data_IF_762040696090
#
_entry.id   IF_762040696090
#
_cell.length_a   1.000
_cell.length_b   1.000
_cell.length_c   1.000
_cell.angle_alpha   90.00
_cell.angle_beta   90.00
_cell.angle_gamma   90.00
#
_symmetry.space_group_name_H-M   'P 1'
#
loop_
_entity.id
_entity.type
_entity.pdbx_description
1 polymer ?
#
# COMPACT_ATOMS: atom_id res chain seq x y z
N UNK A 1 -22.51 33.98 -16.21
CA UNK A 1 -21.72 32.74 -16.56
C UNK A 1 -21.05 32.53 -15.23
N UNK A 2 -20.35 31.84 -14.71
CA UNK A 2 -19.66 31.18 -13.54
C UNK A 2 -18.25 31.68 -14.10
N UNK A 3 -17.39 32.38 -13.97
CA UNK A 3 -16.14 32.78 -14.30
C UNK A 3 -14.89 31.39 -14.43
N UNK A 4 -14.46 31.06 -15.32
CA UNK A 4 -13.50 30.15 -15.69
C UNK A 4 -12.65 30.27 -14.94
N UNK A 5 -12.22 29.15 -14.16
CA UNK A 5 -11.02 28.67 -13.64
C UNK A 5 -9.74 29.18 -13.60
N UNK A 6 -9.48 30.14 -12.99
CA UNK A 6 -8.25 30.57 -12.84
C UNK A 6 -6.88 29.51 -12.98
N UNK A 7 -6.84 28.81 -13.95
CA UNK A 7 -5.39 27.54 -13.73
C UNK A 7 -4.43 28.52 -13.03
N UNK A 8 -4.00 28.46 -12.07
CA UNK A 8 -2.55 28.83 -11.91
C UNK A 8 -1.51 28.01 -12.74
N UNK A 9 -0.28 29.34 -12.61
CA UNK A 9 1.02 28.92 -13.75
C UNK A 9 2.10 28.15 -12.38
N UNK A 10 2.45 27.35 -13.30
CA UNK A 10 3.34 26.42 -12.28
C UNK A 10 4.32 26.64 -11.57
N UNK A 11 5.26 27.61 -12.31
CA UNK A 11 6.38 28.57 -11.73
C UNK A 11 5.56 29.32 -10.81
N UNK A 12 5.03 29.74 -10.72
CA UNK A 12 4.26 31.06 -9.71
C UNK A 12 3.86 29.61 -8.48
N UNK A 13 3.09 28.68 -8.46
CA UNK A 13 3.20 27.75 -7.86
C UNK A 13 4.14 26.92 -7.19
N UNK A 14 5.32 26.53 -8.23
CA UNK A 14 6.26 26.48 -7.25
C UNK A 14 7.58 27.07 -6.31
N UNK A 15 7.16 28.80 -7.25
CA UNK A 15 7.74 29.68 -5.87
C UNK A 15 7.31 29.73 -4.89
N UNK A 16 5.68 29.40 -5.11
CA UNK A 16 5.17 29.67 -3.54
C UNK A 16 5.25 28.19 -2.42
N UNK A 17 5.72 26.79 -3.24
CA UNK A 17 5.72 25.62 -2.57
C UNK A 17 7.23 25.81 -1.76
N UNK A 18 8.41 26.64 -2.59
CA UNK A 18 9.37 26.99 -1.97
C UNK A 18 9.60 27.96 -0.94
N UNK A 19 8.26 28.76 -0.57
CA UNK A 19 8.53 29.45 0.22
C UNK A 19 7.76 29.02 1.32
N UNK A 20 7.06 27.74 1.20
CA UNK A 20 6.29 27.08 2.36
C UNK A 20 7.72 26.18 2.75
N UNK A 21 8.48 25.56 2.01
CA UNK A 21 9.47 24.79 2.59
C UNK A 21 10.30 25.54 3.13
N UNK A 22 10.80 26.63 2.88
CA UNK A 22 11.66 27.74 3.65
C UNK A 22 10.86 27.42 5.19
N UNK A 23 9.61 28.20 5.12
CA UNK A 23 8.97 28.90 6.55
C UNK A 23 8.59 27.62 7.50
N UNK A 24 7.96 26.65 6.88
CA UNK A 24 7.50 25.60 7.47
C UNK A 24 5.85 25.84 7.39
N UNK A 25 5.00 24.73 7.51
CA UNK A 25 3.55 24.65 7.93
C UNK A 25 2.80 25.77 9.07
N UNK A 26 3.75 25.89 10.24
CA UNK A 26 3.37 26.68 11.53
C UNK A 26 3.28 27.88 10.72
N UNK A 27 3.89 28.52 9.91
CA UNK A 27 3.81 29.55 9.56
C UNK A 27 3.16 30.08 8.32
N UNK A 28 2.31 29.28 7.59
CA UNK A 28 1.75 29.73 6.70
C UNK A 28 0.65 30.80 6.70
N UNK A 29 0.21 31.06 7.62
CA UNK A 29 -0.39 32.39 7.82
C UNK A 29 -0.27 33.52 7.62
N UNK A 30 1.29 33.49 7.78
CA UNK A 30 2.32 34.66 7.46
C UNK A 30 2.87 34.43 6.32
N UNK A 31 2.50 33.91 5.59
CA UNK A 31 3.02 33.94 4.21
C UNK A 31 2.39 34.36 3.11
N UNK A 32 3.10 35.31 1.85
CA UNK A 32 2.58 35.88 1.17
C UNK A 32 2.30 34.54 0.02
N UNK A 33 1.20 33.74 -0.44
CA UNK A 33 0.96 32.56 -1.17
C UNK A 33 -0.72 32.72 -2.34
N UNK A 34 -0.16 33.59 -3.17
CA UNK A 34 -1.53 33.62 -3.58
C UNK A 34 -2.31 32.92 -4.43
N UNK A 35 -1.05 32.29 -5.17
CA UNK A 35 -1.45 30.99 -6.13
C UNK A 35 -2.00 30.01 -5.34
N UNK A 36 -1.39 29.40 -4.54
CA UNK A 36 -2.10 28.53 -3.38
C UNK A 36 -3.35 28.45 -2.72
N UNK A 37 -3.57 29.53 -2.35
CA UNK A 37 -4.58 30.40 -1.63
C UNK A 37 -5.68 30.26 -2.88
N UNK A 38 -5.14 30.49 -4.45
CA UNK A 38 -6.48 30.43 -5.54
C UNK A 38 -6.80 29.33 -5.46
N UNK A 39 -5.83 28.02 -5.56
CA UNK A 39 -5.92 26.96 -6.17
C UNK A 39 -6.74 26.46 -4.40
N UNK A 40 -6.87 26.68 -3.54
CA UNK A 40 -7.26 26.75 -2.42
C UNK A 40 -8.95 26.81 -1.93
N UNK A 41 -9.05 27.85 -3.23
CA UNK A 41 -10.73 28.46 -3.25
C UNK A 41 -11.41 27.70 -4.35
N UNK A 42 -10.51 27.64 -5.58
CA UNK A 42 -11.27 26.12 -6.14
C UNK A 42 -11.52 24.83 -6.41
N UNK A 43 -11.02 24.34 -4.95
CA UNK A 43 -11.60 23.07 -4.40
C UNK A 43 -12.61 23.40 -3.30
N UNK A 44 -13.45 22.45 -3.31
CA UNK A 44 -14.72 22.31 -2.68
C UNK A 44 -14.30 22.19 -1.16
N UNK A 45 -15.02 23.71 -0.65
CA UNK A 45 -15.23 23.55 0.94
C UNK A 45 -15.55 22.17 1.37
N UNK A 46 -14.80 21.34 2.44
CA UNK A 46 -15.02 20.37 2.96
C UNK A 46 -15.40 20.69 4.76
N UNK A 47 -15.98 19.85 5.68
CA UNK A 47 -16.49 20.46 6.53
C UNK A 47 -15.61 20.11 7.94
N UNK A 48 -14.44 20.03 7.64
CA UNK A 48 -13.09 19.57 8.75
C UNK A 48 -12.14 20.90 8.99
N UNK A 49 -12.35 21.43 9.81
CA UNK A 49 -11.16 22.24 9.95
C UNK A 49 -9.88 21.53 9.83
N UNK A 50 -9.20 21.66 9.00
CA UNK A 50 -7.45 21.35 8.78
C UNK A 50 -6.60 22.33 9.49
N UNK A 51 -5.59 21.58 10.72
CA UNK A 51 -5.58 22.50 11.16
C UNK A 51 -4.58 23.12 11.05
N UNK A 52 -4.21 23.30 9.89
CA UNK A 52 -3.32 23.99 8.83
C UNK A 52 -4.08 25.27 7.99
N UNK A 53 -5.21 24.81 8.08
CA UNK A 53 -6.25 26.16 7.11
C UNK A 53 -6.01 25.21 5.42
N UNK A 54 -6.56 26.28 4.55
CA UNK A 54 -6.84 25.60 2.98
C UNK A 54 -5.45 25.80 2.36
N UNK A 55 -4.80 26.50 2.58
CA UNK A 55 -3.48 26.09 1.75
C UNK A 55 -2.94 25.03 2.10
N UNK A 56 -2.78 24.45 3.36
CA UNK A 56 -2.03 23.34 3.42
C UNK A 56 -2.92 22.13 3.28
N UNK A 57 -3.97 22.12 3.67
CA UNK A 57 -4.81 21.28 2.89
C UNK A 57 -5.04 20.81 0.94
N UNK A 58 -4.71 21.95 0.68
CA UNK A 58 -3.95 21.94 -0.76
C UNK A 58 -3.07 20.86 -0.89
N UNK A 59 -1.75 21.72 -0.25
CA UNK A 59 -0.64 21.15 -0.48
C UNK A 59 -0.67 19.09 0.18
N UNK A 60 -1.13 18.77 0.93
CA UNK A 60 -1.52 17.30 1.81
C UNK A 60 -2.29 16.82 0.59
N UNK A 61 -3.41 17.45 -0.13
CA UNK A 61 -3.69 16.64 -1.14
C UNK A 61 -3.13 16.46 -2.25
N UNK A 62 -2.10 17.51 -2.70
CA UNK A 62 -1.49 17.47 -4.02
C UNK A 62 -0.04 16.18 -3.69
N UNK A 63 0.69 16.27 -2.47
CA UNK A 63 1.25 15.15 -1.57
C UNK A 63 0.79 13.57 -2.46
N UNK A 64 -0.27 13.89 -1.36
CA UNK A 64 -1.21 12.57 -1.77
C UNK A 64 -1.46 11.57 -2.85
N UNK A 65 -1.55 12.73 -4.02
CA UNK A 65 -1.41 12.65 -5.28
C UNK A 65 0.06 11.56 -5.78
N UNK A 66 1.17 12.31 -5.79
CA UNK A 66 2.10 11.82 -5.84
C UNK A 66 2.13 10.32 -6.48
N UNK A 67 1.55 9.33 -5.58
CA UNK A 67 1.64 8.19 -5.94
C UNK A 67 2.12 7.19 -4.98
N UNK A 68 2.82 7.99 -4.03
CA UNK A 68 3.82 6.91 -3.14
C UNK A 68 5.02 7.03 -3.18
N UNK A 69 5.83 6.08 -2.98
CA UNK A 69 7.38 6.06 -2.35
C UNK A 69 7.86 7.05 -2.23
N UNK A 70 9.33 6.65 -2.87
CA UNK A 70 10.17 8.03 -1.78
C UNK A 70 9.98 9.01 -2.30
N UNK A 71 9.61 9.50 -3.35
CA UNK A 71 8.91 10.91 -3.67
C UNK A 71 7.81 11.51 -3.00
N UNK A 72 6.96 10.78 -2.55
CA UNK A 72 5.50 11.55 -1.86
C UNK A 72 6.39 11.30 -0.57
N UNK A 73 6.98 10.35 0.38
CA UNK A 73 7.79 10.61 1.74
C UNK A 73 8.42 11.42 1.64
N UNK A 74 9.47 12.05 0.61
CA UNK A 74 10.42 12.80 0.45
C UNK A 74 9.74 14.29 0.63
N UNK A 75 8.50 14.63 -0.13
CA UNK A 75 7.54 15.71 -0.37
C UNK A 75 7.24 16.21 1.30
N UNK A 76 6.94 15.34 1.91
CA UNK A 76 5.77 15.23 3.54
C UNK A 76 7.11 15.97 4.18
N UNK A 77 8.18 15.52 4.29
CA UNK A 77 9.41 15.37 5.02
C UNK A 77 9.79 17.06 4.34
N UNK A 78 9.93 17.16 3.09
CA UNK A 78 10.54 18.60 3.06
C UNK A 78 9.67 19.51 3.42
N UNK A 79 8.20 19.59 3.55
CA UNK A 79 7.41 20.40 4.06
C UNK A 79 6.85 20.15 5.04
N UNK A 80 7.18 19.53 6.04
CA UNK A 80 6.55 19.34 7.56
C UNK A 80 5.15 18.60 7.53
N UNK A 81 5.16 18.23 6.32
CA UNK A 81 3.34 17.55 6.84
C UNK A 81 3.35 16.03 6.76
N UNK A 82 4.39 15.33 6.97
CA UNK A 82 4.70 14.07 7.73
C UNK A 82 4.39 14.08 9.46
N UNK A 83 3.56 13.39 10.11
CA UNK A 83 3.22 13.14 11.17
C UNK A 83 4.21 13.49 12.12
N UNK A 84 3.97 14.58 13.07
CA UNK A 84 5.09 14.70 14.10
C UNK A 84 6.27 15.78 13.38
N UNK A 85 6.04 16.28 12.62
CA UNK A 85 6.92 16.95 11.87
C UNK A 85 7.21 18.49 11.60
N UNK A 86 5.60 18.70 11.79
CA UNK A 86 5.16 20.38 11.52
C UNK A 86 5.82 21.72 12.17
N UNK A 87 6.56 21.37 12.95
CA UNK A 87 7.50 21.93 13.99
C UNK A 87 8.87 22.16 13.26
N UNK A 88 9.04 20.95 13.09
CA UNK A 88 10.58 20.67 13.12
C UNK A 88 11.39 22.00 12.25
N UNK A 89 12.73 21.86 12.42
CA UNK A 89 13.57 23.43 11.97
C UNK A 89 13.57 22.83 10.37
N UNK A 90 13.60 23.98 9.33
CA UNK A 90 13.70 23.43 7.69
C UNK A 90 15.18 22.75 7.52
N UNK A 91 15.95 22.71 8.39
CA UNK A 91 17.53 21.94 7.85
C UNK A 91 17.18 20.63 8.23
N UNK A 92 16.50 20.04 9.55
CA UNK A 92 16.15 18.86 9.73
C UNK A 92 14.99 18.32 8.95
N UNK A 93 14.38 18.82 8.51
CA UNK A 93 12.85 18.31 7.16
C UNK A 93 13.80 18.28 6.05
N UNK A 94 14.74 18.90 5.53
CA UNK A 94 15.64 18.40 4.20
C UNK A 94 16.12 17.34 4.96
N UNK A 95 16.90 17.25 5.60
CA UNK A 95 17.99 16.26 6.36
C UNK A 95 17.16 15.06 6.72
N UNK A 96 16.03 14.83 6.88
CA UNK A 96 14.81 13.73 6.81
C UNK A 96 14.53 13.17 5.51
N UNK A 97 14.47 14.54 4.60
CA UNK A 97 14.08 13.98 3.24
C UNK A 97 15.35 13.68 2.03
N UNK A 98 16.59 13.80 2.35
CA UNK A 98 17.71 13.71 1.77
C UNK A 98 18.27 12.11 2.20
N UNK A 99 17.52 11.55 3.57
CA UNK A 99 17.83 10.06 4.14
C UNK A 99 16.57 9.10 3.22
N UNK A 100 15.51 9.69 3.04
CA UNK A 100 14.41 8.93 2.00
C UNK A 100 15.02 8.65 0.81
N UNK A 101 15.81 9.53 0.12
CA UNK A 101 16.53 9.58 -1.25
C UNK A 101 17.73 8.39 -0.79
N UNK A 102 18.10 8.33 0.23
CA UNK A 102 19.59 7.70 0.50
C UNK A 102 21.15 8.32 -0.13
N UNK A 103 20.10 9.88 0.02
CA UNK A 103 21.57 11.01 -0.81
C UNK A 103 22.33 12.10 0.42
N UNK A 104 23.17 13.11 0.24
CA UNK A 104 23.66 13.67 0.77
C UNK A 104 22.68 14.83 1.05
N UNK A 105 22.41 15.69 1.97
CA UNK A 105 22.06 16.99 2.18
C UNK A 105 21.83 17.80 1.13
N UNK A 106 23.74 17.71 0.98
CA UNK A 106 24.09 18.90 -0.18
C UNK A 106 23.06 18.38 -1.99
N UNK A 107 23.70 16.96 -1.96
CA UNK A 107 23.13 16.15 -3.25
C UNK A 107 21.62 16.75 -3.13
N UNK A 108 21.07 16.75 -2.30
CA UNK A 108 19.23 17.20 -2.09
C UNK A 108 18.96 18.06 -2.40
N UNK A 109 19.77 19.24 -1.74
CA UNK A 109 19.40 20.88 -1.79
C UNK A 109 19.92 20.96 -3.19
N UNK A 110 20.92 20.36 -4.31
CA UNK A 110 21.62 20.65 -5.21
C UNK A 110 19.99 20.08 -6.46
N UNK A 111 19.89 19.07 -6.18
CA UNK A 111 19.10 18.08 -7.62
C UNK A 111 17.95 17.45 -7.07
N UNK A 112 17.45 17.36 -6.04
CA UNK A 112 16.44 16.48 -5.05
C UNK A 112 15.31 17.19 -4.99
N UNK A 113 15.78 18.40 -4.12
CA UNK A 113 14.66 19.27 -3.77
C UNK A 113 13.47 19.81 -4.79
N UNK A 114 14.52 20.28 -5.22
CA UNK A 114 13.92 21.06 -6.90
C UNK A 114 12.91 20.25 -7.64
N UNK A 115 13.44 19.14 -7.52
CA UNK A 115 12.43 18.05 -8.41
C UNK A 115 11.35 17.21 -7.61
N UNK A 116 11.46 17.54 -6.18
CA UNK A 116 10.51 16.92 -5.52
C UNK A 116 9.43 18.20 -5.29
N UNK A 117 10.33 19.15 -5.02
CA UNK A 117 8.88 20.65 -5.04
C UNK A 117 8.31 21.21 -6.29
N UNK A 118 8.69 20.64 -7.70
CA UNK A 118 7.90 20.79 -8.71
C UNK A 118 7.21 19.35 -8.82
N UNK A 119 7.31 18.17 -8.14
CA UNK A 119 6.41 17.16 -8.64
C UNK A 119 5.44 17.87 -7.85
N UNK A 120 5.48 18.31 -6.81
CA UNK A 120 4.25 19.03 -5.41
C UNK A 120 2.95 19.95 -6.48
N UNK A 121 3.92 21.04 -6.78
CA UNK A 121 3.17 22.26 -7.99
C UNK A 121 2.32 21.83 -9.13
N UNK A 122 3.55 20.32 -9.81
CA UNK A 122 2.48 19.77 -10.37
C UNK A 122 1.02 19.26 -10.23
N UNK A 123 1.16 18.83 -9.28
CA UNK A 123 -0.40 18.37 -8.77
C UNK A 123 -1.08 19.17 -8.45
N UNK A 124 -0.71 20.90 -7.48
CA UNK A 124 -1.62 21.46 -7.55
C UNK A 124 -2.16 22.08 -8.43
N UNK A 125 -1.36 22.41 -9.72
CA UNK A 125 -2.28 22.86 -10.69
C UNK A 125 -2.97 21.79 -11.36
N UNK A 126 -2.67 20.66 -11.75
CA UNK A 126 -4.05 19.22 -11.65
C UNK A 126 -4.84 19.23 -10.73
N UNK A 127 -4.92 19.42 -9.87
CA UNK A 127 -5.89 19.75 -8.89
C UNK A 127 -6.81 20.86 -9.09
N UNK A 128 -6.79 21.87 -9.54
CA UNK A 128 -7.49 22.86 -10.16
C UNK A 128 -8.04 22.63 -11.62
N UNK A 129 -7.07 22.40 -12.37
CA UNK A 129 -7.77 21.29 -13.85
C UNK A 129 -8.66 20.40 -14.08
N UNK A 130 -8.66 20.12 -12.50
CA UNK A 130 -9.68 18.91 -12.72
C UNK A 130 -10.59 19.46 -11.60
N UNK A 131 -10.78 19.95 -10.26
CA UNK A 131 -11.87 20.92 -9.92
C UNK A 131 -12.49 22.31 -10.95
N UNK A 132 -12.23 22.09 -12.02
CA UNK A 132 -12.63 22.68 -13.37
C UNK A 132 -13.21 22.50 -14.35
N UNK A 133 -13.47 21.01 -14.51
CA UNK A 133 -14.12 20.04 -15.02
C UNK A 133 -15.39 19.59 -14.86
N UNK A 134 -17.02 20.01 -15.14
CA UNK A 134 -17.66 20.04 -14.61
C UNK A 134 -18.40 18.45 -14.16
N UNK A 135 -17.61 17.60 -13.56
CA UNK A 135 -17.56 16.13 -12.87
C UNK A 135 -18.76 16.38 -11.89
N UNK A 136 -20.50 15.58 -12.43
CA UNK A 136 -21.14 15.22 -12.08
C UNK A 136 -20.81 14.09 -10.62
N UNK A 137 -19.56 14.60 -10.53
CA UNK A 137 -19.21 13.67 -9.23
C UNK A 137 -20.05 14.26 -8.09
N UNK A 138 -20.88 13.20 -7.33
CA UNK A 138 -21.63 13.63 -5.95
C UNK A 138 -20.43 13.90 -5.56
N UNK A 139 -20.91 14.85 -4.25
CA UNK A 139 -20.06 15.58 -3.23
C UNK A 139 -20.27 14.18 -2.26
N UNK A 140 -19.53 13.75 -1.86
CA UNK A 140 -19.43 12.67 -1.02
C UNK A 140 -20.24 12.89 -0.01
N UNK A 141 -21.27 12.06 -0.30
CA UNK A 141 -22.23 11.48 0.55
C UNK A 141 -21.78 10.96 1.74
N UNK A 142 -21.26 11.93 3.17
CA UNK A 142 -21.32 11.41 4.86
C UNK A 142 -22.29 10.08 4.74
N UNK A 143 -23.41 9.93 3.67
CA UNK A 143 -24.24 8.54 4.16
C UNK A 143 -24.27 7.42 4.54
N UNK A 144 -22.73 6.95 3.52
CA UNK A 144 -22.54 5.54 3.43
C UNK A 144 -20.42 5.58 4.04
N UNK A 145 -20.57 4.99 5.05
CA UNK A 145 -18.50 4.58 5.35
C UNK A 145 -18.59 3.92 3.80
N UNK A 146 -17.20 3.93 3.13
CA UNK A 146 -17.53 2.47 2.10
C UNK A 146 -17.03 1.32 2.69
N UNK A 147 -17.72 0.21 2.09
CA UNK A 147 -17.40 -1.12 2.67
C UNK A 147 -16.06 -1.06 2.50
N UNK A 148 -15.66 -2.02 4.00
CA UNK A 148 -14.68 -2.55 4.72
C UNK A 148 -14.65 -3.93 3.73
N UNK A 149 -15.75 -4.50 3.28
CA UNK A 149 -15.95 -5.77 2.67
C UNK A 149 -16.27 -5.79 1.07
N UNK A 150 -15.73 -5.70 -0.40
CA UNK A 150 -16.25 -5.59 -1.64
C UNK A 150 -16.25 -7.17 -2.11
N UNK A 151 -17.64 -7.36 -2.58
CA UNK A 151 -17.32 -8.58 -3.74
C UNK A 151 -17.20 -8.42 -4.81
N UNK A 152 -16.26 -8.86 -5.89
CA UNK A 152 -16.35 -8.57 -7.17
C UNK A 152 -16.45 -9.49 -8.07
N UNK A 153 -16.77 -9.64 -9.07
CA UNK A 153 -17.34 -10.42 -10.62
C UNK A 153 -16.11 -10.52 -11.23
N UNK A 154 -14.92 -10.70 -11.67
CA UNK A 154 -14.17 -10.54 -12.65
C UNK A 154 -14.76 -11.50 -13.69
N UNK A 155 -14.08 -11.25 -15.11
CA UNK A 155 -14.28 -11.96 -16.46
C UNK A 155 -12.77 -12.70 -16.28
N UNK A 156 -12.99 -14.26 -16.28
CA UNK A 156 -11.54 -15.02 -16.01
C UNK A 156 -11.63 -16.18 -17.47
N UNK A 157 -11.15 -15.64 -18.54
CA UNK A 157 -11.73 -16.60 -19.64
C UNK A 157 -13.17 -16.10 -20.04
N UNK A 158 -13.79 -17.46 -20.07
CA UNK A 158 -15.07 -17.65 -20.58
C UNK A 158 -16.10 -17.49 -18.90
N UNK A 159 -15.62 -17.43 -17.64
CA UNK A 159 -16.06 -17.57 -16.41
C UNK A 159 -16.10 -16.51 -15.57
N UNK A 160 -17.30 -16.35 -14.94
CA UNK A 160 -17.57 -15.17 -13.95
C UNK A 160 -17.07 -15.82 -12.42
N UNK A 161 -15.72 -15.24 -12.25
CA UNK A 161 -15.20 -15.62 -10.46
C UNK A 161 -15.28 -14.98 -9.71
N UNK A 162 -15.94 -15.20 -7.88
CA UNK A 162 -16.16 -14.25 -7.57
C UNK A 162 -14.75 -13.86 -6.80
N UNK A 163 -14.55 -12.73 -6.37
CA UNK A 163 -13.60 -12.38 -5.83
C UNK A 163 -13.47 -11.40 -4.44
N UNK A 164 -13.27 -11.50 -3.27
CA UNK A 164 -13.65 -10.37 -2.11
C UNK A 164 -12.66 -9.64 -1.61
N UNK A 165 -12.92 -8.27 -1.99
CA UNK A 165 -11.65 -7.63 -1.56
C UNK A 165 -12.28 -7.13 -0.11
N UNK A 166 -11.40 -7.11 0.79
CA UNK A 166 -10.57 -6.68 2.37
C UNK A 166 -9.98 -4.95 2.67
N UNK A 167 -10.83 -4.23 2.91
CA UNK A 167 -10.26 -2.66 2.93
C UNK A 167 -9.80 -2.97 4.30
N UNK A 168 -8.70 -3.81 4.92
CA UNK A 168 -8.71 -3.11 6.88
C UNK A 168 -7.14 -4.03 6.89
N UNK A 169 -7.13 -3.64 7.92
CA UNK A 169 -5.65 -4.83 8.50
C UNK A 169 -6.11 -6.11 8.44
N UNK A 170 -4.98 -7.03 8.18
CA UNK A 170 -4.99 -8.29 8.27
C UNK A 170 -5.22 -9.43 9.42
N UNK A 171 -5.24 -8.42 10.64
CA UNK A 171 -6.04 -9.02 11.70
C UNK A 171 -7.07 -9.48 11.74
N UNK A 172 -7.69 -8.36 11.01
CA UNK A 172 -9.11 -8.38 11.09
C UNK A 172 -9.79 -9.49 9.78
N UNK A 173 -9.25 -10.33 9.56
CA UNK A 173 -9.26 -11.57 8.54
C UNK A 173 -10.16 -12.40 9.38
N UNK A 174 -11.64 -13.11 9.18
CA UNK A 174 -12.06 -13.90 9.59
C UNK A 174 -12.49 -15.05 8.46
N UNK A 175 -12.65 -16.21 9.19
CA UNK A 175 -13.21 -17.45 8.26
C UNK A 175 -12.52 -17.84 6.54
N UNK A 176 -11.21 -17.75 6.56
CA UNK A 176 -10.37 -17.81 5.51
C UNK A 176 -9.09 -18.63 5.92
N UNK A 177 -9.15 -19.83 5.00
CA UNK A 177 -8.58 -20.94 5.38
C UNK A 177 -7.16 -20.50 5.13
N UNK A 178 -6.26 -20.24 4.36
CA UNK A 178 -4.79 -19.60 3.78
C UNK A 178 -4.89 -18.36 4.18
N UNK A 179 -4.00 -17.63 4.79
CA UNK A 179 -3.48 -16.06 4.59
C UNK A 179 -1.94 -16.35 4.24
N UNK A 180 -1.77 -15.66 2.95
CA UNK A 180 -0.43 -15.45 2.64
C UNK A 180 0.14 -13.84 3.27
N UNK A 181 1.63 -14.77 3.17
CA UNK A 181 2.92 -13.69 4.34
C UNK A 181 3.70 -12.88 3.39
N UNK A 182 3.71 -12.01 2.79
CA UNK A 182 5.29 -11.68 3.01
C UNK A 182 6.43 -12.05 3.43
N UNK A 183 7.38 -12.46 3.29
CA UNK A 183 8.44 -12.96 3.38
C UNK A 183 9.87 -12.54 3.09
N UNK A 184 10.72 -12.58 4.09
CA UNK A 184 12.15 -11.98 3.18
C UNK A 184 12.49 -13.48 2.64
N UNK A 185 13.67 -13.44 1.98
CA UNK A 185 13.99 -14.81 1.30
C UNK A 185 15.08 -15.41 2.64
N UNK A 186 15.53 -14.93 4.01
CA UNK A 186 15.22 -15.34 5.28
C UNK A 186 14.65 -15.95 5.85
N UNK A 187 13.52 -15.62 5.73
CA UNK A 187 12.17 -16.48 6.59
C UNK A 187 12.41 -15.58 7.98
N UNK A 188 12.85 -14.28 8.33
CA UNK A 188 13.13 -13.95 8.73
C UNK A 188 11.79 -12.70 9.40
N UNK A 189 10.93 -13.13 10.62
CA UNK A 189 9.77 -12.39 10.64
C UNK A 189 10.13 -11.16 11.51
N UNK A 190 9.51 -9.84 10.87
CA UNK A 190 9.72 -8.89 11.66
C UNK A 190 9.37 -8.55 13.07
N UNK A 191 10.18 -7.84 13.46
CA UNK A 191 9.52 -7.34 15.27
C UNK A 191 8.45 -7.21 15.18
N UNK A 192 7.18 -7.55 15.95
CA UNK A 192 5.69 -7.26 16.34
C UNK A 192 5.38 -6.44 16.21
N UNK A 193 6.14 -5.17 16.83
CA UNK A 193 5.31 -3.74 17.09
C UNK A 193 5.44 -3.14 15.76
N UNK A 194 6.26 -3.76 14.53
CA UNK A 194 6.34 -3.21 13.06
C UNK A 194 4.56 -3.28 12.56
N UNK A 195 4.43 -2.04 11.31
CA UNK A 195 3.09 -2.07 10.65
C UNK A 195 3.10 -2.71 9.30
N UNK A 196 3.95 -4.09 9.47
CA UNK A 196 3.76 -4.35 7.39
C UNK A 196 2.68 -5.63 7.90
N UNK A 197 2.15 -6.27 6.94
CA UNK A 197 1.56 -7.79 6.92
C UNK A 197 2.06 -8.76 7.51
N UNK A 198 3.14 -9.00 7.42
CA UNK A 198 3.82 -10.38 8.60
C UNK A 198 4.05 -10.19 9.74
N UNK A 199 4.41 -8.97 10.38
CA UNK A 199 4.30 -8.12 11.80
C UNK A 199 3.05 -8.27 12.53
N UNK A 200 2.05 -7.78 11.50
CA UNK A 200 0.74 -8.27 12.43
C UNK A 200 0.25 -9.26 12.20
N UNK A 201 0.27 -10.02 11.23
CA UNK A 201 0.45 -11.32 11.25
C UNK A 201 1.03 -12.29 12.32
N UNK A 202 2.23 -11.93 12.75
CA UNK A 202 2.56 -12.77 13.78
C UNK A 202 2.37 -11.83 14.95
N UNK A 203 1.85 -10.99 14.97
CA UNK A 203 1.65 -10.29 16.05
C UNK A 203 -0.10 -10.65 16.58
N UNK A 204 -0.44 -10.98 15.66
CA UNK A 204 -1.78 -11.63 16.02
C UNK A 204 -2.03 -12.95 15.99
N UNK A 205 -1.49 -14.01 15.45
CA UNK A 205 -1.26 -14.83 15.82
C UNK A 205 -0.56 -15.80 17.48
N UNK A 206 -0.04 -15.11 17.84
CA UNK A 206 0.66 -15.06 18.85
C UNK A 206 -0.39 -14.83 20.13
N UNK A 207 0.02 -16.61 20.72
CA UNK A 207 -0.93 -16.47 22.33
C UNK A 207 -0.17 -15.33 23.61
N UNK A 208 -1.66 -14.82 23.47
CA UNK A 208 -1.13 -13.48 24.91
C UNK A 208 -1.81 -14.05 26.56
N UNK A 209 -1.02 -13.30 27.10
CA UNK A 209 -1.69 -13.55 28.22
C UNK A 209 -3.10 -12.70 28.59
N UNK A 210 -3.82 -12.64 29.82
CA UNK A 210 -4.99 -11.47 30.00
C UNK A 210 -4.55 -10.28 29.93
N UNK A 211 -3.16 -9.99 30.56
CA UNK A 211 -2.56 -8.56 30.89
C UNK A 211 -2.11 -8.24 29.09
N UNK A 212 -2.32 -8.79 28.05
CA UNK A 212 -1.68 -8.66 26.72
C UNK A 212 -0.14 -8.90 26.61
N UNK A 213 0.50 -9.86 27.63
CA UNK A 213 2.19 -10.22 27.45
C UNK A 213 2.39 -11.57 26.82
N UNK A 214 3.30 -11.57 25.73
CA UNK A 214 3.47 -12.74 25.05
C UNK A 214 3.72 -13.72 25.84
N UNK A 215 2.50 -14.62 25.28
CA UNK A 215 3.18 -16.22 25.81
C UNK A 215 3.73 -17.33 24.87
N UNK A 216 3.52 -17.28 23.96
CA UNK A 216 3.93 -17.78 22.87
C UNK A 216 3.46 -17.42 21.11
N UNK A 217 4.74 -17.67 20.60
CA UNK A 217 5.00 -16.80 19.54
C UNK A 217 5.14 -18.02 18.16
N UNK A 218 3.79 -18.60 18.24
CA UNK A 218 3.94 -20.20 17.09
C UNK A 218 4.20 -19.99 15.94
N UNK A 219 4.09 -18.91 14.98
CA UNK A 219 4.23 -18.51 14.18
C UNK A 219 5.69 -18.41 13.66
N UNK A 220 6.57 -17.57 14.81
CA UNK A 220 7.86 -17.56 14.36
C UNK A 220 8.67 -18.81 15.06
N UNK A 221 8.05 -20.03 15.75
CA UNK A 221 8.73 -20.86 15.91
C UNK A 221 8.71 -21.66 14.95
N UNK A 222 6.96 -22.32 14.69
CA UNK A 222 7.32 -23.39 13.52
C UNK A 222 8.29 -22.71 12.13
N UNK A 223 7.88 -21.40 11.83
CA UNK A 223 9.01 -20.83 10.70
C UNK A 223 10.37 -20.86 10.54
N UNK A 224 10.92 -21.03 12.16
CA UNK A 224 11.96 -20.97 12.71
C UNK A 224 12.25 -22.92 12.23
N UNK A 225 11.11 -23.49 12.69
CA UNK A 225 11.43 -24.77 12.66
C UNK A 225 11.13 -25.46 11.04
N UNK A 226 10.89 -25.16 10.11
CA UNK A 226 10.36 -25.52 8.73
C UNK A 226 11.97 -25.00 8.15
N UNK A 227 12.47 -23.49 8.90
CA UNK A 227 14.23 -23.28 8.45
C UNK A 227 15.06 -24.08 8.35
N UNK A 228 15.04 -24.90 9.73
CA UNK A 228 15.70 -25.97 9.86
C UNK A 228 15.63 -26.79 9.60
N UNK A 229 14.38 -27.48 8.96
CA UNK A 229 14.00 -28.75 7.98
C UNK A 229 14.56 -28.91 6.48
N UNK A 230 14.50 -27.43 6.37
CA UNK A 230 14.12 -27.28 4.90
C UNK A 230 15.67 -26.41 4.04
N UNK A 231 16.31 -25.88 4.95
CA UNK A 231 17.41 -25.35 4.71
C UNK A 231 18.53 -24.88 5.81
N UNK A 232 20.27 -24.36 5.18
CA UNK A 232 21.33 -24.42 6.44
C UNK A 232 20.65 -23.09 7.27
N UNK A 233 21.13 -23.01 8.60
CA UNK A 233 20.82 -21.69 9.05
C UNK A 233 21.49 -20.79 8.31
N UNK A 234 20.94 -19.83 8.03
CA UNK A 234 21.81 -18.08 7.80
C UNK A 234 22.03 -17.69 5.54
N UNK A 235 20.90 -18.94 5.68
CA UNK A 235 21.27 -18.83 4.01
C UNK A 235 19.74 -18.46 3.55
N UNK A 236 19.95 -17.66 2.36
CA UNK A 236 18.79 -17.44 1.64
C UNK A 236 18.25 -18.38 0.99
N UNK A 237 16.62 -18.37 1.43
CA UNK A 237 15.81 -19.21 0.15
C UNK A 237 16.00 -18.25 -1.13
N UNK A 238 15.65 -19.78 -2.10
CA UNK A 238 15.08 -18.94 -3.59
C UNK A 238 13.84 -18.06 -3.41
N UNK A 239 14.07 -17.06 -4.14
CA UNK A 239 12.81 -16.07 -3.79
C UNK A 239 11.80 -16.89 -4.71
N UNK A 240 10.40 -16.64 -4.56
CA UNK A 240 9.18 -17.54 -4.70
C UNK A 240 9.16 -19.15 -3.75
N UNK A 241 10.00 -19.24 -3.08
CA UNK A 241 10.04 -20.56 -1.89
C UNK A 241 8.89 -20.05 -0.86
N UNK A 242 8.23 -21.07 -0.96
CA UNK A 242 7.14 -20.92 0.11
C UNK A 242 7.10 -21.95 1.10
N UNK A 243 7.14 -21.12 2.96
CA UNK A 243 7.13 -21.97 3.73
C UNK A 243 6.01 -21.97 4.68
N UNK A 244 5.10 -22.85 4.91
CA UNK A 244 3.91 -23.24 5.33
C UNK A 244 4.36 -23.58 7.15
N UNK A 245 3.08 -22.31 7.72
CA UNK A 245 3.04 -22.81 9.22
C UNK A 245 1.46 -23.08 9.78
N UNK A 246 0.92 -23.03 10.51
CA UNK A 246 -0.19 -22.74 11.48
C UNK A 246 -0.31 -21.54 11.38
N UNK A 247 -1.66 -21.12 11.93
CA UNK A 247 -2.24 -19.70 12.13
C UNK A 247 -1.86 -19.38 13.31
N UNK A 248 -1.37 -20.32 14.41
CA UNK A 248 -1.51 -20.11 15.79
C UNK A 248 -2.78 -19.35 16.55
N UNK A 249 -3.04 -18.48 17.36
CA UNK A 249 -4.03 -18.00 17.91
C UNK A 249 -5.61 -17.32 16.38
N UNK A 250 -5.02 -17.00 15.04
CA UNK A 250 -5.50 -16.83 14.40
C UNK A 250 -6.60 -17.83 13.85
N UNK A 251 -6.29 -19.25 14.64
CA UNK A 251 -7.34 -20.29 14.29
C UNK A 251 -8.52 -20.17 14.47
N UNK A 252 -8.89 -19.58 15.97
CA UNK A 252 -10.00 -19.24 16.40
C UNK A 252 -11.04 -18.07 15.98
N UNK A 253 -9.82 -17.40 14.46
CA UNK A 253 -11.03 -16.93 13.39
C UNK A 253 -11.36 -17.65 12.34
N UNK A 254 -10.91 -18.71 12.14
CA UNK A 254 -11.25 -19.08 11.43
C UNK A 254 -10.01 -19.38 10.16
N UNK A 255 -8.65 -19.01 10.56
CA UNK A 255 -7.79 -19.04 9.96
C UNK A 255 -6.99 -20.07 9.80
N UNK A 256 -6.63 -21.21 9.29
CA UNK A 256 -5.78 -22.74 9.69
C UNK A 256 -4.35 -22.50 8.53
N UNK A 257 -3.94 -21.63 8.10
CA UNK A 257 -2.66 -22.03 7.41
C UNK A 257 -2.19 -20.55 7.12
N UNK A 258 -1.22 -20.37 7.51
CA UNK A 258 -0.27 -18.91 6.92
C UNK A 258 0.78 -19.73 5.59
N UNK A 259 0.54 -19.22 4.91
CA UNK A 259 1.92 -19.40 3.88
C UNK A 259 2.77 -18.10 3.19
N UNK A 260 4.34 -17.97 4.20
CA UNK A 260 5.20 -17.31 4.17
C UNK A 260 5.56 -17.50 2.38
N UNK A 261 5.75 -16.10 2.10
CA UNK A 261 6.03 -16.69 0.50
C UNK A 261 7.12 -15.38 0.44
N UNK A 262 8.77 -16.07 0.39
CA UNK A 262 10.08 -15.34 -0.18
C UNK A 262 9.66 -14.64 -0.80
N UNK A 263 10.01 -13.26 -1.00
CA UNK A 263 9.81 -12.40 -1.89
C UNK A 263 10.82 -11.74 -2.24
N UNK A 264 11.02 -10.89 -0.81
CA UNK A 264 11.74 -9.55 -0.22
C UNK A 264 13.11 -9.83 0.07
N UNK A 265 14.48 -9.73 -0.88
CA UNK A 265 15.79 -10.00 -0.62
C UNK A 265 15.60 -8.59 -0.13
N UNK A 266 16.72 -9.29 1.48
CA UNK A 266 17.09 -7.98 1.90
C UNK A 266 18.09 -7.37 1.39
N UNK A 267 18.24 -6.26 1.16
CA UNK A 267 19.35 -4.94 0.51
C UNK A 267 20.02 -4.47 1.70
N UNK A 268 21.65 -4.50 1.64
CA UNK A 268 22.81 -4.79 2.98
C UNK A 268 22.46 -3.19 3.19
N UNK A 269 22.73 -3.09 4.32
CA UNK A 269 23.20 -2.06 5.38
C UNK A 269 21.68 -0.98 4.90
N UNK A 270 20.65 -1.52 4.42
CA UNK A 270 19.13 -0.60 4.78
C UNK A 270 18.19 -1.42 5.18
N UNK A 271 17.21 -0.91 5.70
CA UNK A 271 15.82 -1.65 5.81
C UNK A 271 14.80 -1.59 4.69
N UNK A 272 15.32 -1.80 3.41
CA UNK A 272 14.71 -1.96 2.18
C UNK A 272 14.91 -2.92 1.62
N UNK A 273 13.82 -3.32 0.67
CA UNK A 273 14.23 -5.12 0.28
C UNK A 273 14.05 -5.00 -1.12
N UNK A 274 14.66 -5.86 -2.16
CA UNK A 274 14.33 -5.90 -3.48
C UNK A 274 13.09 -7.28 -4.09
N UNK A 275 12.31 -6.57 -4.55
CA UNK A 275 11.18 -7.59 -5.00
C UNK A 275 11.42 -7.44 -6.32
N UNK A 276 11.58 -8.71 -6.81
CA UNK A 276 11.09 -8.76 -8.09
C UNK A 276 9.79 -9.30 -8.68
N UNK A 277 8.71 -9.19 -9.96
CA UNK A 277 7.12 -9.04 -10.25
C UNK A 277 7.41 -10.69 -10.65
N UNK A 278 8.78 -11.13 -11.39
CA UNK A 278 8.57 -12.35 -11.55
C UNK A 278 8.92 -13.48 -9.95
N UNK A 279 9.59 -12.85 -9.29
CA UNK A 279 8.98 -13.67 -7.78
C UNK A 279 8.11 -13.84 -7.67
N UNK A 280 7.58 -12.79 -7.75
CA UNK A 280 5.62 -12.78 -6.95
C UNK A 280 4.94 -13.87 -7.94
N UNK A 281 5.20 -13.80 -8.71
CA UNK A 281 4.17 -14.65 -9.84
C UNK A 281 4.56 -16.33 -9.45
N UNK A 282 6.08 -16.39 -9.39
CA UNK A 282 6.54 -18.06 -8.96
C UNK A 282 5.86 -17.90 -7.70
N UNK A 283 6.32 -17.54 -6.53
CA UNK A 283 5.86 -17.66 -5.40
C UNK A 283 4.28 -17.74 -5.26
N UNK A 284 3.40 -16.99 -5.48
CA UNK A 284 1.54 -17.29 -5.63
C UNK A 284 1.44 -18.70 -6.87
N UNK A 285 2.29 -18.50 -7.88
CA UNK A 285 1.60 -20.14 -8.40
C UNK A 285 2.25 -21.25 -7.37
N UNK A 286 3.26 -21.22 -6.32
CA UNK A 286 3.34 -22.22 -5.56
C UNK A 286 2.87 -21.67 -4.61
N UNK A 287 2.31 -20.92 -4.17
CA UNK A 287 0.52 -20.94 -2.77
C UNK A 287 -0.74 -21.93 -3.44
N UNK A 288 -0.85 -21.80 -4.87
CA UNK A 288 -2.13 -22.43 -5.62
C UNK A 288 -1.60 -23.89 -5.24
N UNK A 289 -0.16 -24.43 -5.68
CA UNK A 289 -0.02 -25.76 -5.86
C UNK A 289 0.15 -26.74 -4.58
N UNK A 290 0.85 -25.84 -3.46
CA UNK A 290 0.10 -26.25 -1.73
C UNK A 290 -0.84 -26.10 -1.55
N UNK A 291 -1.25 -25.28 -1.30
CA UNK A 291 -3.14 -25.55 -1.67
C UNK A 291 -3.60 -26.61 -2.17
N UNK A 292 -3.59 -26.93 -3.69
CA UNK A 292 -3.95 -28.07 -3.88
C UNK A 292 -3.06 -29.32 -3.13
N UNK A 293 -1.97 -29.63 -3.03
CA UNK A 293 -1.57 -30.52 -2.45
C UNK A 293 -1.87 -30.95 -0.97
N UNK A 294 -2.52 -29.81 -0.57
CA UNK A 294 -2.77 -30.57 1.06
C UNK A 294 -4.46 -29.80 1.59
N UNK A 295 -4.83 -29.28 0.37
CA UNK A 295 -6.35 -29.24 0.96
C UNK A 295 -7.35 -30.46 1.19
N UNK A 296 -6.78 -31.46 0.77
CA UNK A 296 -7.57 -32.60 1.25
C UNK A 296 -7.75 -33.36 1.98
N UNK A 297 -6.21 -33.02 2.87
CA UNK A 297 -5.95 -33.60 4.41
C UNK A 297 -6.32 -32.77 5.67
N UNK A 298 -7.44 -31.87 4.74
CA UNK A 298 -8.33 -31.14 6.23
C UNK A 298 -9.69 -31.05 6.50
N UNK A 299 -10.10 -31.60 7.07
CA UNK A 299 -11.26 -31.54 7.37
C UNK A 299 -12.07 -30.18 8.71
N UNK A 300 -13.15 -29.23 7.17
CA UNK A 300 -13.03 -29.59 5.96
C UNK A 300 -12.22 -29.43 5.44
N UNK A 301 -11.78 -29.74 4.27
CA UNK A 301 -11.00 -29.04 2.93
C UNK A 301 -10.89 -27.85 3.28
N UNK A 302 -9.34 -27.42 2.68
CA UNK A 302 -9.27 -26.14 2.43
C UNK A 302 -9.93 -25.54 0.82
N UNK A 303 -10.32 -24.31 1.12
CA UNK A 303 -10.90 -23.73 0.13
C UNK A 303 -10.76 -22.45 -0.21
N UNK A 304 -10.29 -21.17 0.63
CA UNK A 304 -10.05 -19.92 0.81
C UNK A 304 -8.87 -20.05 0.61
N UNK A 305 -8.44 -18.80 0.14
CA UNK A 305 -6.86 -18.09 0.28
C UNK A 305 -6.60 -16.55 0.10
N UNK A 306 -6.46 -15.94 0.95
CA UNK A 306 -6.26 -14.95 1.44
C UNK A 306 -4.58 -13.78 0.78
N UNK A 307 -4.79 -12.84 -0.38
CA UNK A 307 -3.77 -12.53 -0.92
C UNK A 307 -3.14 -11.05 -0.87
N UNK A 308 -2.52 -10.64 0.05
CA UNK A 308 -1.96 -9.10 0.55
C UNK A 308 -1.22 -8.65 -1.00
N UNK A 309 -1.40 -7.33 -0.93
CA UNK A 309 -0.12 -7.09 -2.28
C UNK A 309 1.25 -6.84 -1.37
N UNK A 310 1.93 -7.88 -2.87
CA UNK A 310 3.30 -8.47 -2.51
C UNK A 310 4.50 -7.19 -2.55
N UNK A 311 5.27 -7.10 -1.92
CA UNK A 311 6.60 -6.17 -2.21
C UNK A 311 6.15 -4.51 -2.79
N UNK A 312 4.79 -4.12 -2.45
CA UNK A 312 4.05 -2.93 -2.63
C UNK A 312 4.20 -1.76 -1.12
N UNK A 313 5.55 -2.88 -0.50
CA UNK A 313 5.61 -1.58 0.66
C UNK A 313 7.15 -1.23 0.21
N UNK A 314 7.96 -1.42 1.36
CA UNK A 314 9.46 -1.72 1.41
C UNK A 314 9.96 -2.58 0.07
N UNK A 315 9.12 -2.89 -0.45
CA UNK A 315 9.56 -3.92 -1.82
C UNK A 315 10.26 -2.89 -3.28
N UNK A 316 9.49 -1.55 -3.02
CA UNK A 316 9.88 -0.04 -3.47
C UNK A 316 8.69 -0.75 -5.34
N UNK A 317 8.04 -1.48 -4.99
CA UNK A 317 7.30 -2.18 -6.27
C UNK A 317 5.60 -0.73 -5.76
N UNK A 318 5.10 -0.77 -7.15
CA UNK A 318 3.88 0.29 -7.14
C UNK A 318 2.57 -0.93 -7.02
N UNK A 319 1.39 -0.58 -6.43
CA UNK A 319 0.27 -0.98 -6.20
C UNK A 319 -0.24 -1.87 -7.20
N UNK A 320 0.05 -0.83 -8.55
CA UNK A 320 0.18 -1.70 -9.88
C UNK A 320 0.85 -3.35 -10.31
N UNK A 321 2.28 -2.85 -9.97
CA UNK A 321 3.32 -3.44 -10.54
C UNK A 321 2.98 -5.14 -9.70
N UNK A 322 2.55 -4.87 -8.48
CA UNK A 322 2.60 -6.17 -7.38
C UNK A 322 1.21 -7.09 -7.67
N UNK A 323 0.19 -6.06 -8.02
CA UNK A 323 -1.36 -6.78 -8.51
C UNK A 323 -1.00 -7.37 -9.68
N UNK A 324 -0.58 -6.87 -10.62
CA UNK A 324 -0.41 -7.81 -11.94
C UNK A 324 0.58 -8.76 -12.06
N UNK A 325 1.84 -9.14 -11.04
CA UNK A 325 2.55 -9.45 -11.02
C UNK A 325 1.71 -10.69 -10.04
N UNK A 326 0.99 -10.34 -9.36
CA UNK A 326 0.21 -12.07 -8.64
C UNK A 326 -1.19 -12.34 -9.74
N UNK A 327 -1.76 -11.12 -10.24
CA UNK A 327 -2.82 -11.69 -10.72
C UNK A 327 -2.42 -12.73 -12.08
N UNK A 328 -1.53 -12.44 -12.78
CA UNK A 328 -0.78 -13.27 -13.61
C UNK A 328 -0.78 -14.65 -13.19
N UNK A 329 -0.17 -15.07 -11.99
CA UNK A 329 -0.30 -16.23 -11.46
C UNK A 329 -1.97 -16.89 -10.99
N UNK A 330 -3.07 -16.17 -10.64
CA UNK A 330 -4.13 -16.32 -9.91
C UNK A 330 -5.38 -16.78 -11.00
N UNK A 331 -4.87 -15.83 -11.97
CA UNK A 331 -5.58 -15.97 -13.92
C UNK A 331 -5.36 -17.01 -14.22
N UNK A 332 -3.91 -17.74 -14.13
CA UNK A 332 -3.47 -19.07 -14.70
C UNK A 332 -4.05 -19.92 -14.30
N UNK A 333 -3.70 -20.16 -12.83
CA UNK A 333 -4.86 -21.16 -11.26
C UNK A 333 -6.18 -21.08 -12.00
N UNK A 334 -7.36 -19.95 -12.22
CA UNK A 334 -8.31 -19.86 -12.28
C UNK A 334 -8.80 -20.42 -14.13
N UNK A 335 -8.13 -20.18 -14.82
CA UNK A 335 -7.73 -20.61 -16.11
C UNK A 335 -7.60 -22.48 -16.14
N UNK A 336 -7.19 -23.05 -15.59
CA UNK A 336 -7.15 -24.23 -15.04
C UNK A 336 -8.62 -25.03 -14.74
N UNK A 337 -9.17 -23.86 -14.22
CA UNK A 337 -10.63 -24.27 -13.86
C UNK A 337 -10.68 -24.51 -12.35
N UNK A 338 -9.92 -24.25 -11.29
CA UNK A 338 -9.87 -24.26 -10.07
C UNK A 338 -10.79 -23.57 -9.05
N UNK A 339 -11.54 -23.85 -8.71
CA UNK A 339 -12.73 -23.30 -7.56
C UNK A 339 -12.43 -22.89 -6.05
N UNK A 340 -11.50 -22.17 -6.50
CA UNK A 340 -11.16 -21.71 -4.83
C UNK A 340 -11.78 -20.05 -5.06
N UNK A 341 -12.21 -20.03 -3.55
CA UNK A 341 -12.49 -18.86 -3.09
C UNK A 341 -11.16 -17.74 -2.76
N UNK A 342 -11.21 -16.70 -3.44
CA UNK A 342 -10.14 -15.80 -3.94
C UNK A 342 -10.59 -14.69 -3.08
N UNK A 343 -9.56 -13.90 -1.81
CA UNK A 343 -9.54 -12.83 -1.36
C UNK A 343 -8.45 -12.07 -1.26
N UNK A 344 -8.58 -10.45 -1.21
CA UNK A 344 -7.42 -10.07 -0.75
C UNK A 344 -7.70 -8.90 -0.35
N UNK A 345 -6.73 -8.74 0.83
CA UNK A 345 -6.31 -7.46 1.34
C UNK A 345 -5.55 -6.29 1.05
N UNK A 346 -6.32 -5.15 1.61
CA UNK A 346 -5.63 -3.79 1.65
C UNK A 346 -5.95 -2.53 2.49
N UNK A 347 -4.96 -2.21 3.16
CA UNK A 347 -5.24 -1.17 4.26
C UNK A 347 -6.15 0.24 3.84
N UNK A 348 -6.23 0.48 2.72
CA UNK A 348 -6.44 1.75 2.24
C UNK A 348 -7.38 1.75 0.60
N UNK A 349 -8.39 2.85 1.33
CA UNK A 349 -9.67 2.52 -0.03
C UNK A 349 -9.24 2.81 -1.27
N UNK A 350 -8.48 4.30 -1.16
CA UNK A 350 -8.14 4.50 -2.81
C UNK A 350 -7.13 2.60 -3.34
N UNK A 351 -6.51 2.05 -2.58
CA UNK A 351 -5.78 0.41 -3.00
C UNK A 351 -6.68 0.01 -3.87
N UNK A 352 -7.83 -0.16 -2.40
CA UNK A 352 -9.01 -1.22 -2.70
C UNK A 352 -10.11 -0.66 -4.31
N UNK A 353 -9.57 0.84 -4.88
CA UNK A 353 -10.19 1.31 -6.05
C UNK A 353 -9.82 0.87 -7.09
N UNK A 354 -8.45 0.95 -6.65
CA UNK A 354 -7.44 0.82 -8.23
C UNK A 354 -7.56 -1.12 -8.26
N UNK A 355 -7.71 -1.59 -7.43
CA UNK A 355 -7.63 -3.32 -7.77
C UNK A 355 -9.17 -3.53 -7.88
N UNK A 356 -10.04 -3.13 -7.69
CA UNK A 356 -11.33 -2.89 -8.69
C UNK A 356 -11.37 -2.60 -9.62
N UNK A 357 -11.33 -1.43 -10.01
CA UNK A 357 -10.86 -1.03 -11.32
C UNK A 357 -10.14 -2.06 -12.25
N UNK A 358 -8.78 -2.84 -11.68
CA UNK A 358 -8.17 -3.54 -12.57
C UNK A 358 -9.09 -4.53 -12.83
N UNK A 359 -9.55 -5.10 -12.12
CA UNK A 359 -10.61 -6.45 -11.69
C UNK A 359 -12.05 -6.21 -12.97
N UNK A 360 -12.38 -5.29 -12.93
CA UNK A 360 -13.81 -5.06 -13.71
C UNK A 360 -13.36 -4.08 -15.06
N UNK A 361 -11.90 -3.73 -15.65
CA UNK A 361 -11.92 -3.60 -16.80
C UNK A 361 -11.50 -4.70 -17.70
N UNK A 362 -12.63 -5.48 -17.99
CA UNK A 362 -12.70 -6.23 -19.44
C UNK A 362 -13.89 -6.21 -19.86
N UNK A 363 -14.26 -5.47 -20.84
CA UNK A 363 -14.84 -5.15 -22.20
C UNK A 363 -14.33 -4.65 -23.27
N UNK A 364 -13.76 -5.26 -23.88
CA UNK A 364 -13.46 -4.66 -25.51
C UNK A 364 -14.92 -4.83 -25.90
N UNK A 365 -14.83 -3.26 -25.91
CA UNK A 365 -15.78 -3.02 -27.32
C UNK A 365 -16.39 -4.16 -28.50
N UNK A 366 -17.57 -4.37 -28.40
CA UNK A 366 -18.15 -5.06 -29.53
C UNK A 366 -17.46 -4.21 -30.63
N UNK A 367 -16.75 -4.13 -31.61
CA UNK A 367 -16.98 -3.40 -32.80
C UNK A 367 -18.10 -4.10 -33.43
N UNK A 368 -19.06 -4.08 -33.85
CA UNK A 368 -20.19 -3.80 -34.79
C UNK A 368 -19.80 -4.12 -36.08
N UNK A 369 -20.74 -5.00 -36.85
CA UNK A 369 -20.91 -5.26 -38.44
C UNK A 369 -20.71 -4.52 -39.46
#
# INVERSE_FOLDING_TARGET
>A
MPPSPHVPDHGAVLAEVRKVRRAGVVRLRALDVPALAGAARELPRGDGESPGGPVEKVLRLAVSRIGGGTLQTAAEYSLGLAQGTRDWPAADRRRRAAQVYGVSVERFRKHHELMVLGQVAEQVVQLVVQGAAPTGVPAPSYERMPAAHRTLRPRVDRRTVPVTLHVHSVDLLRDIDVVVSPSNTYFALPAPYKSSVSATLRRAGARKDPVGGLVEDRIDDELRGWTARHGSPGRAAQPGTVAVTSAGALEGQGIRRIYHVAVAVPRPETNDYDVQPADITRGVARVFALLAEEAGAHDPPLRSVCLPLLGAGRGGLTPLESFGALWAAVEAELARGADWELHFVVRRHARADLLERLLTTDAPAEDGR
#
